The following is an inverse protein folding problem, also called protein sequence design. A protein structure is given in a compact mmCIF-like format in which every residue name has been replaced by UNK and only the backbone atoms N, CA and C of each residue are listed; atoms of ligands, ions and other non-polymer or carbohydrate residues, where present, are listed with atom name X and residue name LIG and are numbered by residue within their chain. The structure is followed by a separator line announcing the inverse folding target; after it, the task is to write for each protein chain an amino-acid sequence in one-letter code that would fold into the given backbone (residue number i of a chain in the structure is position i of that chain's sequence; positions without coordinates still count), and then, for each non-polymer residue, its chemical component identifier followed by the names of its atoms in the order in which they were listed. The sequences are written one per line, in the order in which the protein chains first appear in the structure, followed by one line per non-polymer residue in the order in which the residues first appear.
data_IF_372038740863
#
_entry.id   IF_372038740863
#
_cell.length_a   1.000
_cell.length_b   1.000
_cell.length_c   1.000
_cell.angle_alpha   90.00
_cell.angle_beta   90.00
_cell.angle_gamma   90.00
#
_symmetry.space_group_name_H-M   'P 1'
#
loop_
_entity.id
_entity.type
_entity.pdbx_description
1 polymer ?
#
# COMPACT_ATOMS: atom_id res chain seq x y z
N UNK A 1 -17.90 18.55 -16.44
CA UNK A 1 -17.03 18.64 -15.78
C UNK A 1 -17.47 17.06 -15.10
N UNK A 2 -16.06 16.94 -14.75
CA UNK A 2 -15.60 15.63 -14.09
C UNK A 2 -14.83 16.10 -12.74
N UNK A 3 -15.29 16.23 -11.41
CA UNK A 3 -14.42 16.67 -10.39
C UNK A 3 -13.33 15.69 -9.59
N UNK A 4 -12.42 15.83 -10.22
CA UNK A 4 -11.53 14.52 -10.25
C UNK A 4 -11.74 15.14 -8.39
N UNK A 5 -11.91 14.36 -7.62
CA UNK A 5 -11.51 14.32 -6.41
C UNK A 5 -10.17 14.19 -5.73
N UNK A 6 -9.41 15.11 -5.47
CA UNK A 6 -8.29 15.21 -5.01
C UNK A 6 -8.79 14.54 -3.41
N UNK A 7 -8.19 13.16 -3.29
CA UNK A 7 -7.55 12.37 -2.27
C UNK A 7 -6.98 12.78 -1.26
N UNK A 8 -6.07 13.72 -1.23
CA UNK A 8 -4.87 14.30 -1.15
C UNK A 8 -5.21 15.66 -0.22
N UNK A 9 -4.72 15.42 1.09
CA UNK A 9 -4.75 17.19 1.49
C UNK A 9 -3.42 17.47 1.48
N UNK A 10 -3.52 18.96 0.96
CA UNK A 10 -2.06 19.86 1.07
C UNK A 10 -0.84 19.54 2.22
N UNK A 11 -1.11 18.73 3.11
CA UNK A 11 -0.26 18.81 4.06
C UNK A 11 0.45 17.54 3.88
N UNK A 12 0.33 16.28 2.85
CA UNK A 12 1.11 15.46 2.66
C UNK A 12 0.18 14.29 3.53
N UNK A 13 -1.23 14.12 3.98
CA UNK A 13 -1.81 13.38 4.42
C UNK A 13 -2.50 12.79 3.29
N UNK A 14 -2.96 11.87 2.95
CA UNK A 14 -4.61 11.33 2.05
C UNK A 14 -5.62 11.30 3.12
N UNK A 15 -7.01 11.05 2.91
CA UNK A 15 -7.88 11.01 3.17
C UNK A 15 -8.39 9.55 3.89
N UNK A 16 -8.82 9.22 5.00
CA UNK A 16 -9.08 7.86 5.76
C UNK A 16 -9.22 6.96 4.53
N UNK A 17 -8.69 5.95 4.30
CA UNK A 17 -9.56 5.18 3.00
C UNK A 17 -9.26 3.42 3.97
N UNK A 18 -9.87 2.17 3.23
CA UNK A 18 -9.94 0.71 3.18
C UNK A 18 -9.09 0.41 2.60
N UNK A 19 -8.04 -0.24 3.13
CA UNK A 19 -7.10 -0.87 1.84
C UNK A 19 -7.89 -2.44 1.58
N UNK A 20 -8.08 -2.87 0.27
CA UNK A 20 -8.92 -3.99 -0.03
C UNK A 20 -8.34 -5.20 0.06
N UNK A 21 -7.03 -5.45 0.73
CA UNK A 21 -6.12 -6.61 1.10
C UNK A 21 -6.29 -6.54 2.69
N UNK A 22 -5.85 -5.91 2.88
CA UNK A 22 -5.64 -6.17 4.82
C UNK A 22 -6.98 -5.51 5.33
N UNK A 23 -8.02 -4.72 5.10
CA UNK A 23 -9.13 -4.18 5.19
C UNK A 23 -8.69 -3.34 6.22
N UNK A 24 -8.11 -2.81 6.49
CA UNK A 24 -7.95 -1.52 7.34
C UNK A 24 -7.81 -0.07 7.16
N UNK A 25 -7.86 0.47 8.12
CA UNK A 25 -8.89 2.03 7.55
C UNK A 25 -7.39 2.83 7.73
N UNK A 26 -6.69 3.22 6.30
CA UNK A 26 -5.38 3.89 6.40
C UNK A 26 -5.38 5.53 5.94
N UNK A 27 -4.42 6.61 6.65
CA UNK A 27 -4.72 7.57 6.22
C UNK A 27 -3.41 8.23 5.28
N UNK A 28 -2.47 7.15 4.76
CA UNK A 28 -1.24 7.33 3.85
C UNK A 28 -1.81 6.89 2.67
N UNK A 29 -0.60 7.54 1.57
CA UNK A 29 -0.65 7.15 0.26
C UNK A 29 -0.79 5.86 -0.54
N UNK A 30 -1.76 5.95 -1.33
CA UNK A 30 -1.82 4.37 -1.98
C UNK A 30 -0.49 4.10 -2.52
N UNK A 31 -0.60 3.08 -2.38
CA UNK A 31 0.72 2.00 -3.28
C UNK A 31 -0.17 1.13 -4.38
N UNK A 32 0.70 1.08 -5.15
CA UNK A 32 0.15 0.31 -6.21
C UNK A 32 0.62 -0.72 -6.17
N UNK A 33 -0.15 -1.87 -6.21
CA UNK A 33 0.30 -3.54 -6.36
C UNK A 33 1.34 -4.23 -6.82
N UNK A 34 1.94 -4.61 -6.97
CA UNK A 34 3.10 -5.37 -7.80
C UNK A 34 2.59 -6.68 -8.40
N UNK A 35 1.57 -7.29 -7.62
CA UNK A 35 0.94 -8.24 -8.21
C UNK A 35 0.16 -8.48 -10.08
N UNK A 36 -0.87 -6.76 -9.75
CA UNK A 36 -1.99 -6.57 -10.83
C UNK A 36 -1.02 -5.25 -11.14
N UNK A 37 -0.42 -4.43 -11.04
CA UNK A 37 0.16 -3.17 -11.63
C UNK A 37 -1.10 -1.88 -11.45
N UNK A 38 -1.85 -2.11 -10.80
CA UNK A 38 -3.45 -1.44 -10.79
C UNK A 38 -4.29 -1.30 -9.64
N UNK A 39 -3.73 -1.84 -8.73
CA UNK A 39 -4.54 -2.03 -7.60
C UNK A 39 -4.18 -1.08 -6.63
N UNK A 40 -4.65 -0.14 -6.02
CA UNK A 40 -4.85 0.31 -5.16
C UNK A 40 -4.49 0.04 -3.43
N UNK A 41 -3.42 -0.21 -2.61
CA UNK A 41 -3.17 -1.14 -1.60
C UNK A 41 -2.65 0.06 -0.48
N UNK A 42 -2.13 -0.15 0.46
CA UNK A 42 -1.74 0.44 1.73
C UNK A 42 -0.42 -0.20 1.49
N UNK A 43 1.03 0.81 2.28
CA UNK A 43 1.85 1.25 2.00
C UNK A 43 2.63 -0.22 2.71
N UNK A 44 1.63 -0.90 3.86
CA UNK A 44 2.52 -2.18 4.72
C UNK A 44 2.41 -3.27 3.48
N UNK A 45 0.93 -3.39 2.74
CA UNK A 45 0.87 -4.32 2.09
C UNK A 45 1.37 -4.49 0.91
N UNK A 46 1.96 -3.19 -0.01
CA UNK A 46 3.18 -3.14 -0.93
C UNK A 46 3.90 -3.21 -0.82
N UNK A 47 4.80 -3.27 0.77
CA UNK A 47 6.37 -3.65 0.56
C UNK A 47 5.80 -5.47 1.06
N UNK A 48 5.04 -5.56 2.18
CA UNK A 48 5.07 -7.26 2.12
C UNK A 48 4.91 -7.86 0.68
N UNK A 49 4.26 -7.36 -0.61
CA UNK A 49 4.23 -7.90 -2.44
C UNK A 49 5.93 -7.43 -2.51
N UNK A 50 6.26 -6.70 -1.88
CA UNK A 50 7.75 -6.18 -2.86
C UNK A 50 8.41 -7.30 -2.04
N UNK A 51 8.55 -7.55 -0.86
CA UNK A 51 9.55 -8.43 -0.26
C UNK A 51 8.99 -9.86 -0.76
N UNK A 52 7.60 -10.41 -0.89
CA UNK A 52 7.56 -11.88 -1.66
C UNK A 52 7.88 -11.89 -2.70
N UNK A 53 8.09 -10.83 -3.40
CA UNK A 53 8.25 -10.88 -5.15
C UNK A 53 9.94 -11.15 -4.96
N UNK A 54 10.58 -10.18 -4.69
CA UNK A 54 12.41 -10.44 -4.73
C UNK A 54 12.70 -11.49 -3.95
N UNK A 55 12.01 -12.42 -3.12
CA UNK A 55 12.81 -12.64 -2.20
C UNK A 55 12.09 -13.97 -1.77
N UNK A 56 10.33 -14.28 -1.90
CA UNK A 56 10.08 -15.26 -1.53
C UNK A 56 8.85 -15.39 -0.68
N UNK A 57 8.04 -16.79 -0.70
CA UNK A 57 7.19 -16.75 0.29
C UNK A 57 7.54 -16.90 2.03
N UNK A 58 9.05 -17.37 1.93
CA UNK A 58 9.81 -17.64 3.17
C UNK A 58 10.16 -16.90 3.97
N UNK A 59 10.02 -15.50 4.49
CA UNK A 59 10.47 -14.52 4.70
C UNK A 59 10.29 -14.95 6.43
N UNK A 60 10.75 -15.82 7.22
CA UNK A 60 11.24 -15.50 8.43
C UNK A 60 12.35 -14.29 8.47
N UNK A 61 12.53 -13.46 8.92
CA UNK A 61 13.60 -12.07 9.08
C UNK A 61 14.49 -13.16 10.12
N UNK A 62 15.39 -13.46 10.06
CA UNK A 62 16.47 -13.98 10.68
C UNK A 62 16.70 -12.36 11.99
N UNK A 63 16.82 -12.37 12.90
CA UNK A 63 17.30 -11.07 13.04
C UNK A 63 18.84 -10.61 12.58
N UNK A 64 18.99 -9.37 12.36
CA UNK A 64 20.20 -9.49 11.18
C UNK A 64 21.37 -9.01 12.27
N UNK A 65 22.77 -10.13 12.38
CA UNK A 65 23.58 -10.37 12.24
C UNK A 65 24.65 -9.06 12.31
#
# INVERSE_FOLDING_TARGET
MSETKTIYRGNGLADPWKCPHCKDTVTDFPAISRRDNKTEICSQCGVVEALENEFGKNYCIPDQL
#
